data_IF_702947072889
#
_entry.id   IF_702947072889
#
_cell.length_a   1.000
_cell.length_b   1.000
_cell.length_c   1.000
_cell.angle_alpha   90.00
_cell.angle_beta   90.00
_cell.angle_gamma   90.00
#
_symmetry.space_group_name_H-M   'P 1'
#
loop_
_entity.id
_entity.type
_entity.pdbx_description
1 polymer ?
#
# COMPACT_ATOMS: atom_id res chain seq x y z
N UNK A 1 23.54 5.30 18.11
CA UNK A 1 22.45 4.33 18.19
C UNK A 1 21.44 4.50 17.23
N UNK A 2 21.01 2.83 17.09
CA UNK A 2 20.33 2.98 16.21
C UNK A 2 18.72 2.47 16.74
N UNK A 3 18.34 3.04 15.37
CA UNK A 3 16.13 3.05 15.50
C UNK A 3 15.65 2.46 14.18
N UNK A 4 14.56 2.20 14.55
CA UNK A 4 13.94 1.69 13.12
C UNK A 4 12.48 2.48 13.43
N UNK A 5 11.87 3.22 12.26
CA UNK A 5 10.44 3.27 12.03
C UNK A 5 9.58 2.73 11.11
N UNK A 6 8.98 1.89 11.70
CA UNK A 6 7.40 1.39 10.60
C UNK A 6 6.77 2.39 9.84
N UNK A 7 6.39 2.16 8.98
CA UNK A 7 6.03 3.41 7.76
C UNK A 7 5.32 2.23 6.82
N UNK A 8 4.00 2.16 6.71
CA UNK A 8 3.06 2.24 5.33
C UNK A 8 3.70 2.38 4.24
N UNK A 9 3.22 3.17 3.22
CA UNK A 9 3.23 3.32 1.76
C UNK A 9 4.17 5.07 1.95
N UNK A 10 5.55 5.12 2.54
CA UNK A 10 6.24 5.96 2.32
C UNK A 10 7.34 6.08 1.27
N UNK A 11 7.90 4.67 0.87
CA UNK A 11 8.39 4.20 -0.12
C UNK A 11 7.80 4.00 -1.49
N UNK A 12 8.06 4.19 -2.70
CA UNK A 12 7.92 3.58 -3.97
C UNK A 12 7.75 2.11 -3.91
N UNK A 13 7.06 1.64 -4.59
CA UNK A 13 7.21 0.49 -4.86
C UNK A 13 8.19 -0.41 -5.32
N UNK A 14 8.97 0.81 -6.13
CA UNK A 14 10.45 0.07 -6.21
C UNK A 14 11.37 -0.28 -4.86
N UNK A 15 11.12 1.01 -4.22
CA UNK A 15 12.20 0.60 -2.97
C UNK A 15 11.57 -0.30 -1.95
N UNK A 16 10.21 -0.46 -1.92
CA UNK A 16 9.38 -1.68 -1.07
C UNK A 16 10.38 -2.85 -1.31
N UNK A 17 10.49 -3.32 -3.15
CA UNK A 17 10.95 -4.36 -3.85
C UNK A 17 12.72 -4.80 -3.40
N UNK A 18 13.18 -3.57 -3.19
CA UNK A 18 14.73 -3.60 -2.98
C UNK A 18 14.77 -2.65 -1.93
N UNK A 19 15.34 -3.86 -0.68
CA UNK A 19 16.03 -3.55 0.93
C UNK A 19 17.00 -2.39 0.62
N UNK A 20 17.53 -2.74 -0.30
CA UNK A 20 19.27 -2.10 -0.28
C UNK A 20 18.86 -0.69 -0.66
N UNK A 21 17.45 -0.21 -1.41
CA UNK A 21 17.52 1.23 -1.86
C UNK A 21 17.37 1.89 -0.38
N UNK A 22 16.99 1.74 0.67
CA UNK A 22 16.31 2.12 2.23
C UNK A 22 17.42 2.79 2.01
N UNK A 23 17.38 4.04 2.03
CA UNK A 23 18.85 5.19 2.79
C UNK A 23 18.15 5.44 3.94
N UNK A 24 19.10 5.10 4.96
CA UNK A 24 19.11 5.68 6.50
C UNK A 24 19.27 6.97 6.49
N UNK A 25 18.59 7.81 7.38
CA UNK A 25 19.38 8.88 7.63
C UNK A 25 19.73 9.38 9.11
N UNK A 26 21.03 9.70 8.87
CA UNK A 26 22.18 9.81 9.88
C UNK A 26 22.45 11.14 10.42
N UNK A 27 22.41 11.55 12.07
CA UNK A 27 23.28 12.98 12.63
C UNK A 27 23.72 12.44 13.74
N UNK A 28 24.89 12.46 13.79
CA UNK A 28 25.89 12.95 14.94
C UNK A 28 25.84 11.00 14.83
N UNK A 29 25.96 10.15 15.93
CA UNK A 29 26.44 8.77 16.90
C UNK A 29 24.58 8.24 16.64
N UNK A 30 23.46 8.88 16.07
CA UNK A 30 22.04 8.66 15.52
C UNK A 30 21.86 8.09 14.18
N UNK A 31 21.55 7.28 13.96
CA UNK A 31 21.06 6.42 12.81
C UNK A 31 19.75 6.38 12.75
N UNK A 32 18.61 6.27 12.23
CA UNK A 32 17.49 6.26 11.56
C UNK A 32 16.81 5.27 10.28
N UNK A 33 16.55 4.05 10.69
CA UNK A 33 16.14 3.18 9.32
C UNK A 33 14.56 3.51 9.15
N UNK A 34 13.89 4.39 8.42
CA UNK A 34 12.77 3.83 7.48
C UNK A 34 12.48 2.52 7.25
N UNK A 35 11.56 1.71 7.68
CA UNK A 35 11.30 0.44 7.46
C UNK A 35 9.98 0.26 6.75
N UNK A 36 9.46 -0.29 5.40
CA UNK A 36 8.36 -0.41 4.74
C UNK A 36 7.56 -1.46 5.36
N UNK A 37 6.54 -1.38 6.18
CA UNK A 37 5.68 -2.23 6.75
C UNK A 37 4.26 -1.77 6.78
N UNK A 38 3.81 -2.47 6.22
CA UNK A 38 2.63 -2.35 5.78
C UNK A 38 1.38 -2.95 6.44
N UNK A 39 0.37 -3.17 7.18
CA UNK A 39 -0.64 -3.99 7.67
C UNK A 39 -1.71 -4.04 6.66
N UNK A 40 -1.98 -3.10 5.91
CA UNK A 40 -2.47 -3.03 4.96
C UNK A 40 -2.60 -3.97 3.58
N UNK A 41 -3.32 -4.38 2.84
CA UNK A 41 -3.04 -4.90 1.64
C UNK A 41 -2.75 -3.74 0.46
N UNK A 42 -1.28 -4.43 -0.11
CA UNK A 42 -1.12 -3.62 -1.26
C UNK A 42 -2.13 -3.92 -2.56
N UNK A 43 -1.94 -3.15 -3.78
CA UNK A 43 -2.89 -3.25 -5.28
C UNK A 43 -3.22 -4.61 -4.98
N UNK A 44 -2.62 -5.51 -5.59
CA UNK A 44 -2.58 -7.04 -6.56
C UNK A 44 -3.14 -7.70 -5.19
N UNK A 45 -2.34 -7.44 -4.15
CA UNK A 45 -3.03 -8.66 -2.97
C UNK A 45 -4.53 -7.91 -2.66
N UNK A 46 -5.05 -7.16 -3.10
CA UNK A 46 -6.45 -6.97 -2.98
C UNK A 46 -7.43 -7.22 -4.30
N UNK A 47 -6.57 -7.00 -4.86
CA UNK A 47 -6.95 -7.56 -6.22
C UNK A 47 -7.37 -8.94 -6.16
N UNK A 48 -6.44 -9.52 -6.12
CA UNK A 48 -6.32 -11.01 -6.14
C UNK A 48 -7.26 -11.42 -5.06
N UNK A 49 -7.27 -11.16 -3.77
CA UNK A 49 -8.60 -11.32 -3.01
C UNK A 49 -9.94 -11.35 -3.62
N UNK A 50 -10.17 -9.94 -4.22
CA UNK A 50 -11.63 -9.82 -4.91
C UNK A 50 -11.99 -11.28 -5.80
N UNK A 51 -10.44 -10.88 -6.63
CA UNK A 51 -11.14 -12.14 -8.25
C UNK A 51 -10.93 -13.53 -6.93
N UNK A 52 -10.36 -13.71 -6.11
CA UNK A 52 -10.45 -15.03 -5.68
C UNK A 52 -12.30 -15.25 -4.83
N UNK A 53 -12.45 -14.46 -4.37
CA UNK A 53 -13.79 -14.15 -3.52
C UNK A 53 -14.92 -14.53 -4.62
N UNK A 54 -14.79 -13.43 -5.44
CA UNK A 54 -16.34 -13.00 -6.37
C UNK A 54 -17.53 -12.58 -5.70
N UNK A 55 -16.99 -11.75 -4.78
CA UNK A 55 -18.35 -10.84 -4.17
C UNK A 55 -19.20 -10.41 -5.07
N UNK A 56 -20.87 -10.17 -5.31
CA UNK A 56 -21.73 -9.55 -5.97
C UNK A 56 -21.72 -7.91 -5.95
N UNK A 57 -20.64 -7.56 -4.59
CA UNK A 57 -21.37 -6.26 -3.78
C UNK A 57 -19.90 -5.87 -3.15
N UNK A 58 -18.94 -5.01 -3.53
CA UNK A 58 -18.06 -3.66 -2.93
C UNK A 58 -18.42 -2.93 -2.41
N UNK A 59 -18.38 -2.48 -1.28
CA UNK A 59 -18.69 -1.25 -0.47
C UNK A 59 -17.57 -0.96 -0.09
N UNK A 60 -16.44 0.37 -0.30
CA UNK A 60 -15.24 1.17 -0.26
C UNK A 60 -15.35 1.85 1.24
N UNK A 61 -14.78 1.61 2.18
CA UNK A 61 -14.71 2.04 3.72
C UNK A 61 -13.40 3.33 3.65
N UNK A 62 -12.56 3.04 2.60
CA UNK A 62 -11.54 3.97 2.85
C UNK A 62 -11.66 4.87 1.81
N UNK A 63 -10.83 5.84 1.68
CA UNK A 63 -10.62 6.82 0.41
C UNK A 63 -11.83 7.48 0.03
N UNK A 64 -13.13 7.24 0.72
CA UNK A 64 -14.41 7.64 -0.08
C UNK A 64 -15.16 9.07 0.30
N UNK A 65 -14.27 9.57 0.70
CA UNK A 65 -14.53 11.62 1.05
C UNK A 65 -14.53 12.27 -0.08
N UNK A 66 -13.63 11.58 -1.73
CA UNK A 66 -13.46 12.23 -2.54
C UNK A 66 -14.78 11.37 -3.68
N UNK A 67 -15.38 12.20 -4.72
CA UNK A 67 -16.32 11.34 -5.85
C UNK A 67 -15.62 10.93 -6.58
N UNK A 68 -14.13 11.57 -7.25
CA UNK A 68 -12.98 11.36 -7.88
C UNK A 68 -12.39 9.79 -7.58
N UNK A 69 -12.10 9.77 -5.96
CA UNK A 69 -11.42 8.29 -5.95
C UNK A 69 -12.61 7.45 -6.11
N UNK A 70 -13.84 7.47 -5.10
CA UNK A 70 -14.96 6.45 -5.68
C UNK A 70 -14.90 5.96 -6.56
N UNK A 71 -15.14 6.80 -7.98
CA UNK A 71 -15.54 6.57 -9.51
C UNK A 71 -14.25 5.88 -9.78
N UNK A 72 -13.14 6.19 -9.49
CA UNK A 72 -12.08 5.31 -10.01
C UNK A 72 -11.73 4.09 -8.91
N UNK A 73 -11.93 3.80 -7.78
CA UNK A 73 -12.16 2.18 -7.47
C UNK A 73 -13.26 2.00 -7.64
N UNK A 74 -14.51 2.46 -8.08
CA UNK A 74 -15.62 1.47 -8.72
C UNK A 74 -14.80 0.87 -9.83
N UNK A 75 -14.35 1.51 -10.69
CA UNK A 75 -13.67 1.24 -12.05
C UNK A 75 -12.89 -0.41 -11.98
N UNK A 76 -11.63 -0.01 -11.01
CA UNK A 76 -11.22 -1.31 -10.36
C UNK A 76 -11.60 -2.48 -10.09
N UNK A 77 -12.64 -2.19 -9.39
CA UNK A 77 -13.73 -3.18 -9.10
C UNK A 77 -14.50 -4.09 -10.23
N UNK A 78 -15.10 -3.30 -10.73
CA UNK A 78 -15.75 -3.34 -12.12
C UNK A 78 -14.86 -4.39 -13.07
N UNK A 79 -13.60 -3.92 -12.95
CA UNK A 79 -12.20 -4.55 -13.98
C UNK A 79 -11.89 -5.94 -13.47
N UNK A 80 -11.69 -6.32 -11.90
CA UNK A 80 -11.31 -7.19 -11.66
C UNK A 80 -12.43 -8.06 -11.36
N UNK A 81 -13.65 -8.35 -11.60
CA UNK A 81 -15.14 -8.76 -11.14
C UNK A 81 -15.50 -9.23 -12.66
N UNK A 82 -14.74 -8.95 -14.02
CA UNK A 82 -14.98 -9.45 -14.95
C UNK A 82 -13.97 -10.50 -15.67
N UNK A 83 -12.82 -10.09 -14.89
CA UNK A 83 -11.93 -11.45 -14.89
C UNK A 83 -12.08 -12.74 -14.39
#
# INVERSE_FOLDING_TARGET
>A
MLSFRPTGWTYSETIGENLNLIKPTSKGNITIYGVPYSEHSNFIELQEFVQFLRPEKIIPTVNVGNAVNRGKMQSYFQQWLKA
#
